data_IF_154767688176
#
_entry.id   IF_154767688176
#
_cell.length_a   1.000
_cell.length_b   1.000
_cell.length_c   1.000
_cell.angle_alpha   90.00
_cell.angle_beta   90.00
_cell.angle_gamma   90.00
#
_symmetry.space_group_name_H-M   'P 1'
#
loop_
_entity.id
_entity.type
_entity.pdbx_description
1 polymer ?
#
# COMPACT_ATOMS: atom_id res chain seq x y z
N UNK A 1 -7.21 -0.26 -16.53
CA UNK A 1 -6.97 0.45 -15.39
C UNK A 1 -6.88 -0.12 -14.53
N UNK A 2 -7.88 -1.51 -13.86
CA UNK A 2 -8.31 -2.03 -12.92
C UNK A 2 -6.85 -2.94 -12.87
N UNK A 3 -6.42 -3.92 -13.78
CA UNK A 3 -5.85 -4.72 -13.67
C UNK A 3 -4.13 -4.61 -13.33
N UNK A 4 -3.90 -3.08 -14.14
CA UNK A 4 -2.52 -2.48 -13.45
C UNK A 4 -2.67 -2.01 -11.47
N UNK A 5 -3.99 -1.48 -11.82
CA UNK A 5 -3.81 -1.22 -10.08
C UNK A 5 -3.58 -1.90 -9.13
N UNK A 6 -4.54 -3.26 -9.47
CA UNK A 6 -4.42 -4.71 -8.99
C UNK A 6 -3.11 -5.47 -8.89
N UNK A 7 -2.31 -5.21 -9.60
CA UNK A 7 -0.72 -6.01 -9.73
C UNK A 7 -0.24 -5.24 -8.57
N UNK A 8 -0.22 -3.81 -8.65
CA UNK A 8 0.14 -2.94 -7.77
C UNK A 8 -0.13 -2.90 -6.47
N UNK A 9 -1.37 -3.05 -6.06
CA UNK A 9 -1.79 -3.13 -4.80
C UNK A 9 -1.51 -5.06 -4.22
N UNK A 10 -1.45 -5.64 -5.23
CA UNK A 10 -0.88 -6.76 -4.20
C UNK A 10 0.99 -6.76 -3.65
N UNK A 11 1.34 -5.34 -3.63
CA UNK A 11 2.77 -5.56 -3.68
C UNK A 11 2.30 -3.69 -2.47
N UNK A 12 1.39 -3.04 -2.83
CA UNK A 12 1.38 -1.95 -2.05
C UNK A 12 0.60 -2.42 -0.94
N UNK A 13 -0.59 -3.24 -0.94
CA UNK A 13 -1.26 -3.44 -0.02
C UNK A 13 -0.76 -4.21 1.89
N UNK A 14 0.71 -5.23 1.05
CA UNK A 14 1.48 -5.97 2.02
C UNK A 14 2.51 -4.45 2.75
N UNK A 15 2.82 -4.08 1.93
CA UNK A 15 4.13 -3.45 2.65
C UNK A 15 3.33 -2.07 3.26
N UNK A 16 2.38 -1.48 2.93
CA UNK A 16 2.00 -0.33 3.56
C UNK A 16 1.05 -0.91 5.10
N UNK A 17 0.46 -2.30 4.93
CA UNK A 17 0.38 -2.73 6.10
C UNK A 17 1.32 -3.76 7.00
N UNK A 18 2.36 -3.51 6.07
CA UNK A 18 3.85 -4.24 7.20
C UNK A 18 4.27 -2.51 7.54
N UNK A 19 4.43 -1.54 6.92
CA UNK A 19 4.52 -0.21 7.54
C UNK A 19 3.56 0.07 8.68
N UNK A 20 2.43 0.38 8.29
CA UNK A 20 1.41 0.24 9.84
C UNK A 20 1.78 -0.71 10.69
N UNK A 21 1.93 -1.75 10.93
CA UNK A 21 2.55 -2.86 11.68
C UNK A 21 3.68 -2.61 12.41
N UNK A 22 4.55 -2.09 11.72
CA UNK A 22 5.82 -1.34 11.93
C UNK A 22 5.87 -0.28 13.03
N UNK A 23 4.80 0.46 13.23
CA UNK A 23 4.39 1.95 14.61
C UNK A 23 4.88 0.62 15.96
N UNK A 24 3.67 0.29 15.95
CA UNK A 24 3.42 -0.52 17.32
C UNK A 24 4.63 -1.44 17.62
N UNK A 25 5.44 -2.00 16.96
CA UNK A 25 6.61 -3.10 17.51
C UNK A 25 7.46 -1.73 17.62
N UNK A 26 7.89 -0.05 16.87
CA UNK A 26 8.66 0.62 17.29
C UNK A 26 8.55 1.49 18.56
N UNK A 27 7.21 1.08 18.88
CA UNK A 27 6.91 2.24 20.24
C UNK A 27 6.86 1.45 21.43
N UNK A 28 6.42 0.11 20.71
CA UNK A 28 5.75 -0.84 22.07
C UNK A 28 7.03 -1.85 22.56
N UNK A 29 7.83 -1.83 21.23
CA UNK A 29 8.85 -3.30 21.14
C UNK A 29 8.39 -4.46 21.04
N UNK A 30 9.13 -5.64 20.92
CA UNK A 30 8.45 -6.76 20.41
C UNK A 30 8.51 -7.51 21.82
N UNK A 31 8.74 -7.17 22.69
CA UNK A 31 8.49 -7.92 23.97
C UNK A 31 7.36 -7.85 24.75
N UNK A 32 6.53 -6.80 24.40
CA UNK A 32 5.00 -6.52 24.88
C UNK A 32 4.00 -5.96 23.64
N UNK A 33 3.87 -7.21 22.33
CA UNK A 33 3.01 -6.87 21.70
C UNK A 33 1.59 -7.51 21.89
N UNK A 34 0.80 -6.45 21.89
CA UNK A 34 -0.64 -6.47 22.11
C UNK A 34 -1.09 -7.11 20.43
N UNK A 35 -1.44 -8.11 20.41
CA UNK A 35 -1.93 -8.20 18.94
C UNK A 35 -3.00 -7.92 18.65
N UNK A 36 -4.20 -7.41 19.17
CA UNK A 36 -4.94 -6.74 19.09
C UNK A 36 -4.24 -5.13 18.75
N UNK A 37 -3.71 -4.38 18.75
CA UNK A 37 -2.77 -3.46 19.15
C UNK A 37 -2.31 -3.33 17.53
N UNK A 38 -1.65 -4.71 17.12
CA UNK A 38 -0.94 -5.05 15.62
C UNK A 38 -1.68 -4.97 14.66
N UNK A 39 -2.57 -5.78 15.00
CA UNK A 39 -3.41 -6.04 14.09
C UNK A 39 -4.49 -5.06 13.86
N UNK A 40 -4.64 -4.34 14.33
CA UNK A 40 -5.29 -2.60 14.77
C UNK A 40 -4.73 -2.41 13.33
N UNK A 41 -3.19 -1.23 13.72
CA UNK A 41 -2.45 -0.73 12.90
C UNK A 41 -2.35 -1.08 11.51
N UNK A 42 -1.78 -2.55 11.63
CA UNK A 42 -1.82 -3.52 9.84
C UNK A 42 -3.27 -3.09 9.11
N UNK A 43 -4.03 -3.18 9.50
CA UNK A 43 -5.64 -3.01 8.84
C UNK A 43 -5.73 -1.43 8.55
N UNK A 44 -5.07 -0.32 9.92
CA UNK A 44 -5.38 0.78 9.07
C UNK A 44 -4.59 1.10 7.96
N UNK A 45 -3.06 -0.03 8.17
CA UNK A 45 -2.15 0.45 6.88
C UNK A 45 -2.54 -0.02 5.50
N UNK A 46 -3.52 -1.31 5.66
CA UNK A 46 -4.20 -1.72 4.59
C UNK A 46 -5.34 -1.07 3.97
N UNK A 47 -5.85 -0.26 4.81
CA UNK A 47 -6.83 0.57 4.43
C UNK A 47 -6.58 1.80 3.65
N UNK A 48 -5.55 2.86 4.18
CA UNK A 48 -4.33 3.49 3.78
C UNK A 48 -3.85 3.11 2.16
N UNK A 49 -3.62 2.05 1.78
CA UNK A 49 -3.01 1.12 0.99
C UNK A 49 -3.79 1.42 -0.14
N UNK A 50 -5.14 1.49 0.11
CA UNK A 50 -6.42 1.49 -1.18
C UNK A 50 -6.07 2.34 -2.20
N UNK A 51 -6.41 3.87 -1.26
CA UNK A 51 -6.60 5.53 -2.45
C UNK A 51 -4.77 5.35 -2.47
N UNK A 52 -3.74 5.01 -1.73
CA UNK A 52 -2.61 5.25 -2.58
C UNK A 52 -2.41 4.38 -3.49
N UNK A 53 -3.16 3.06 -3.57
CA UNK A 53 -2.60 2.07 -5.10
C UNK A 53 -3.60 3.18 -6.03
N UNK A 54 -4.48 3.40 -5.84
CA UNK A 54 -5.17 4.06 -7.16
C UNK A 54 -4.24 5.66 -7.73
N UNK A 55 -3.93 5.97 -6.72
CA UNK A 55 -3.27 7.00 -7.16
C UNK A 55 -1.10 6.68 -7.56
N UNK A 56 -0.61 5.66 -7.48
CA UNK A 56 -0.13 5.04 -7.93
C UNK A 56 -0.33 4.90 -9.10
N UNK A 57 -1.30 4.03 -9.68
CA UNK A 57 -1.62 3.50 -10.47
C UNK A 57 -2.16 4.89 -11.80
N UNK A 58 -2.64 5.67 -10.93
CA UNK A 58 -3.17 7.03 -11.52
C UNK A 58 -1.46 7.37 -12.38
N UNK A 59 -0.50 7.92 -11.50
CA UNK A 59 1.01 8.74 -12.14
C UNK A 59 1.44 7.57 -12.73
N UNK A 60 1.56 5.89 -12.58
CA UNK A 60 1.91 5.02 -13.52
C UNK A 60 1.49 5.02 -15.14
N UNK A 61 0.08 5.11 -15.16
CA UNK A 61 -0.50 5.20 -16.32
C UNK A 61 -0.25 6.36 -17.11
N UNK A 62 -0.09 7.75 -16.51
CA UNK A 62 0.34 9.11 -16.80
C UNK A 62 1.98 8.89 -17.96
N UNK A 63 2.50 8.16 -16.85
CA UNK A 63 4.08 8.21 -17.59
C UNK A 63 3.97 7.09 -18.26
N UNK A 64 3.18 5.75 -18.45
CA UNK A 64 3.28 5.03 -19.83
C UNK A 64 2.56 5.98 -20.75
N UNK A 65 1.97 6.66 -20.87
CA UNK A 65 0.75 7.55 -21.55
C UNK A 65 1.89 8.91 -22.51
N UNK A 66 2.65 8.96 -21.25
CA UNK A 66 3.63 10.14 -21.40
C UNK A 66 5.03 10.08 -22.33
N UNK A 67 5.55 8.99 -22.25
CA UNK A 67 6.49 8.09 -22.56
C UNK A 67 6.32 7.30 -24.19
N UNK A 68 4.98 7.03 -23.96
CA UNK A 68 4.39 6.00 -25.35
C UNK A 68 3.44 6.67 -25.70
N UNK A 69 3.91 7.96 -26.82
CA UNK A 69 2.56 8.15 -28.17
C UNK A 69 2.49 6.57 -28.99
N UNK A 70 1.81 5.64 -28.16
CA UNK A 70 0.93 4.82 -29.43
C UNK A 70 -0.24 5.05 -29.21
N UNK A 71 -0.47 5.76 -30.04
CA UNK A 71 -2.31 5.69 -30.79
C UNK A 71 -2.34 3.93 -30.36
N UNK A 72 -3.74 3.94 -30.00
CA UNK A 72 -4.71 3.07 -30.85
C UNK A 72 -6.24 3.53 -30.43
#
# INVERSE_FOLDING_TARGET
MWKLGIILFIIVGPTLAGIGALIPLTIHGVNEINPLLLAGCAIVGAVIAIPVSLFLGKKINDLISSKGGVTA
#
